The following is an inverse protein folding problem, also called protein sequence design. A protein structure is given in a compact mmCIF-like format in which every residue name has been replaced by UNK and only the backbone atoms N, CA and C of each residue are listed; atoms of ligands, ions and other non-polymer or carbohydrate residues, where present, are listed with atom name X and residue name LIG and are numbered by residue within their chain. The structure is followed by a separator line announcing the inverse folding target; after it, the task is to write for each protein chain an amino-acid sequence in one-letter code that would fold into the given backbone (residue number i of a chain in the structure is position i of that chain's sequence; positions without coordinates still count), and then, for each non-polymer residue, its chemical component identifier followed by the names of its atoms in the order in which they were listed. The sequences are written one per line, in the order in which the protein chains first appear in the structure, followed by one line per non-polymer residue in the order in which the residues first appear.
data_IF_878703622747
#
_entry.id   IF_878703622747
#
_cell.length_a   1.000
_cell.length_b   1.000
_cell.length_c   1.000
_cell.angle_alpha   90.00
_cell.angle_beta   90.00
_cell.angle_gamma   90.00
#
_symmetry.space_group_name_H-M   'P 1'
#
loop_
_entity.id
_entity.type
_entity.pdbx_description
1 polymer ?
#
# COMPACT_ATOMS: atom_id res chain seq x y z
N UNK A 1 -13.99 -16.54 8.86
CA UNK A 1 -13.26 -16.61 7.51
C UNK A 1 -12.89 -15.34 7.01
N UNK A 2 -11.71 -14.58 7.98
CA UNK A 2 -11.14 -13.36 7.78
C UNK A 2 -10.11 -13.21 6.76
N UNK A 3 -9.63 -14.32 6.59
CA UNK A 3 -8.63 -14.48 5.23
C UNK A 3 -8.76 -13.93 4.03
N UNK A 4 -9.93 -14.85 3.61
CA UNK A 4 -10.64 -14.56 2.14
C UNK A 4 -10.90 -13.03 1.78
N UNK A 5 -10.84 -12.30 2.78
CA UNK A 5 -11.07 -10.93 2.63
C UNK A 5 -9.80 -10.45 2.16
N UNK A 6 -8.90 -10.39 2.85
CA UNK A 6 -7.26 -9.80 2.37
C UNK A 6 -6.85 -9.97 1.24
N UNK A 7 -6.93 -11.49 1.21
CA UNK A 7 -6.27 -11.89 -0.14
C UNK A 7 -7.31 -11.30 -1.49
N UNK A 8 -8.29 -10.90 -0.88
CA UNK A 8 -9.26 -10.32 -2.70
C UNK A 8 -8.70 -8.75 -2.71
N UNK A 9 -8.76 -7.96 -1.36
CA UNK A 9 -8.55 -6.95 -1.25
C UNK A 9 -7.08 -6.59 -1.99
N UNK A 10 -5.75 -7.60 -1.26
CA UNK A 10 -4.21 -7.35 -1.55
C UNK A 10 -4.42 -7.96 -3.24
N UNK A 11 -5.26 -8.57 -3.70
CA UNK A 11 -5.15 -8.89 -5.06
C UNK A 11 -5.41 -8.10 -6.30
N UNK A 12 -6.57 -7.21 -5.80
CA UNK A 12 -7.21 -6.10 -6.60
C UNK A 12 -5.82 -5.03 -6.48
N UNK A 13 -5.29 -4.73 -5.29
CA UNK A 13 -4.46 -3.52 -4.94
C UNK A 13 -2.84 -4.29 -5.86
N UNK A 14 -2.71 -5.57 -6.10
CA UNK A 14 -1.37 -6.00 -6.78
C UNK A 14 -1.71 -6.12 -8.44
N UNK A 15 -2.83 -6.16 -8.55
CA UNK A 15 -3.66 -5.91 -10.61
C UNK A 15 -3.56 -4.38 -10.87
N UNK A 16 -3.49 -3.68 -9.88
CA UNK A 16 -3.85 -1.87 -9.80
C UNK A 16 -2.73 -1.57 -9.78
N UNK A 17 -1.81 -1.59 -9.06
CA UNK A 17 -0.14 -1.51 -9.11
C UNK A 17 0.55 -2.18 -10.62
N UNK A 18 -0.11 -2.99 -10.94
CA UNK A 18 1.26 -3.59 -12.29
C UNK A 18 0.17 -2.60 -12.97
N UNK A 19 -1.16 -2.29 -13.11
CA UNK A 19 -1.50 -1.64 -14.69
C UNK A 19 -0.69 -0.28 -14.59
N UNK A 20 -1.02 0.82 -13.52
CA UNK A 20 -0.30 1.60 -13.24
C UNK A 20 1.31 1.65 -13.47
N UNK A 21 1.91 0.17 -13.35
CA UNK A 21 3.18 0.49 -13.29
C UNK A 21 3.68 0.46 -14.81
N UNK A 22 2.36 -0.50 -15.78
CA UNK A 22 2.87 -0.59 -16.75
C UNK A 22 2.41 0.70 -17.76
N UNK A 23 1.48 1.40 -17.05
CA UNK A 23 1.13 3.17 -17.47
C UNK A 23 2.22 3.71 -17.39
N UNK A 24 3.08 3.75 -16.38
CA UNK A 24 3.81 4.60 -16.24
C UNK A 24 5.22 4.47 -17.28
N UNK A 25 5.56 3.02 -17.44
CA UNK A 25 6.59 2.81 -17.99
C UNK A 25 6.23 2.78 -19.64
N UNK A 26 5.22 2.88 -19.83
CA UNK A 26 5.38 2.73 -21.29
C UNK A 26 4.37 4.25 -21.98
N UNK A 27 2.89 4.92 -21.00
CA UNK A 27 2.37 5.66 -21.72
C UNK A 27 2.80 7.06 -21.24
N UNK A 28 3.25 7.12 -20.09
CA UNK A 28 3.77 8.19 -18.93
C UNK A 28 4.64 8.80 -19.41
N UNK A 29 5.74 7.89 -20.12
CA UNK A 29 7.43 8.22 -19.87
C UNK A 29 7.16 8.73 -21.23
N UNK A 30 6.99 8.03 -21.76
CA UNK A 30 6.41 8.04 -23.50
C UNK A 30 5.45 9.72 -24.05
N UNK A 31 5.05 9.89 -23.67
CA UNK A 31 4.10 11.15 -23.24
C UNK A 31 4.81 12.50 -22.40
N UNK A 32 6.01 12.22 -21.73
CA UNK A 32 6.13 13.66 -20.94
C UNK A 32 7.85 13.67 -21.97
N UNK A 33 8.10 12.68 -22.34
CA UNK A 33 9.46 12.93 -23.54
C UNK A 33 9.22 13.41 -24.42
N UNK A 34 7.91 14.02 -24.99
CA UNK A 34 7.37 14.67 -26.33
C UNK A 34 6.91 15.93 -25.83
N UNK A 35 6.37 16.24 -24.68
CA UNK A 35 5.38 17.66 -23.93
C UNK A 35 6.76 18.10 -23.41
N UNK A 36 6.87 19.28 -23.96
CA UNK A 36 7.43 20.73 -24.19
C UNK A 36 7.18 21.56 -22.38
N UNK A 37 5.87 21.09 -21.91
CA UNK A 37 5.68 22.02 -20.86
C UNK A 37 6.15 21.92 -19.84
N UNK A 38 6.94 21.14 -19.64
CA UNK A 38 7.71 20.41 -17.78
C UNK A 38 9.32 21.09 -18.53
N UNK A 39 9.69 21.40 -17.55
CA UNK A 39 11.08 21.41 -17.64
C UNK A 39 11.93 19.81 -17.25
N UNK A 40 12.76 19.57 -17.60
CA UNK A 40 13.74 17.96 -17.35
C UNK A 40 13.50 17.64 -15.90
N UNK A 41 13.53 18.38 -15.15
CA UNK A 41 13.60 18.60 -13.52
C UNK A 41 12.48 18.18 -12.94
N UNK A 42 11.29 18.28 -13.38
CA UNK A 42 9.85 18.49 -13.15
C UNK A 42 9.69 16.77 -13.60
N UNK A 43 9.96 16.64 -14.83
CA UNK A 43 9.50 15.64 -15.69
C UNK A 43 10.05 14.24 -14.82
N UNK A 44 11.17 14.18 -14.29
CA UNK A 44 11.90 13.54 -14.30
C UNK A 44 11.21 12.80 -12.45
N UNK A 45 10.72 14.78 -11.44
CA UNK A 45 10.13 13.93 -10.19
C UNK A 45 9.10 13.71 -10.53
N UNK A 46 8.57 13.72 -11.95
CA UNK A 46 6.58 13.47 -11.94
C UNK A 46 6.94 11.75 -11.99
N UNK A 47 8.26 11.34 -12.78
CA UNK A 47 8.18 9.88 -12.92
C UNK A 47 8.26 9.08 -11.72
N UNK A 48 9.46 9.64 -10.95
CA UNK A 48 10.03 8.78 -9.96
C UNK A 48 8.94 9.17 -8.62
N UNK A 49 7.86 10.09 -8.92
CA UNK A 49 6.67 10.06 -7.76
C UNK A 49 6.11 8.92 -8.17
N UNK A 50 5.67 8.81 -9.73
CA UNK A 50 4.88 7.86 -10.44
C UNK A 50 5.22 6.14 -9.71
N UNK A 51 6.87 6.18 -10.00
CA UNK A 51 7.54 4.71 -9.57
C UNK A 51 6.90 4.64 -8.09
N UNK A 52 7.50 5.59 -7.65
CA UNK A 52 7.45 4.94 -5.93
C UNK A 52 5.87 5.15 -5.53
N UNK A 53 4.61 5.17 -5.61
CA UNK A 53 3.57 5.20 -5.91
C UNK A 53 3.24 4.07 -6.49
N UNK A 54 3.65 3.18 -7.52
CA UNK A 54 3.63 2.10 -7.50
C UNK A 54 4.22 1.01 -6.87
N UNK A 55 5.34 1.61 -6.57
CA UNK A 55 6.08 0.46 -5.51
C UNK A 55 5.27 0.18 -4.33
N UNK A 56 5.10 1.27 -3.98
CA UNK A 56 4.37 1.20 -2.76
C UNK A 56 2.99 0.77 -2.68
N UNK A 57 1.90 0.12 -3.97
CA UNK A 57 1.10 -0.32 -4.36
C UNK A 57 1.26 -1.52 -4.12
N UNK A 58 2.41 -2.04 -4.90
CA UNK A 58 3.06 -3.50 -4.90
C UNK A 58 3.36 -4.35 -3.97
N UNK A 59 4.12 -3.62 -2.88
CA UNK A 59 4.77 -4.03 -1.54
C UNK A 59 3.37 -3.90 -0.49
N UNK A 60 2.46 -2.82 -0.32
CA UNK A 60 1.86 -3.35 0.43
C UNK A 60 0.46 -4.19 0.42
N UNK A 61 0.76 -4.23 -1.31
CA UNK A 61 -0.37 -5.25 -1.69
C UNK A 61 0.06 -6.74 -1.38
N UNK A 62 1.04 -6.87 -1.56
CA UNK A 62 1.59 -8.69 -0.85
C UNK A 62 1.64 -8.57 0.09
N UNK A 63 1.64 -7.50 1.10
CA UNK A 63 1.62 -6.95 2.58
C UNK A 63 0.02 -7.31 2.96
N UNK A 64 -0.76 -7.25 2.40
CA UNK A 64 -2.23 -7.34 2.37
C UNK A 64 -2.74 -8.92 2.49
N UNK A 65 -1.85 -9.41 1.51
CA UNK A 65 -2.40 -10.72 0.89
C UNK A 65 -1.72 -11.87 2.40
N UNK A 66 -0.10 -11.87 2.60
CA UNK A 66 0.02 -12.46 3.43
C UNK A 66 -0.81 -11.89 4.64
N UNK A 67 -1.17 -10.25 5.04
CA UNK A 67 -1.99 -10.53 6.33
C UNK A 67 -3.36 -11.67 6.22
N UNK A 68 -3.84 -11.99 4.82
CA UNK A 68 -5.02 -12.69 4.57
C UNK A 68 -4.42 -13.91 4.98
N UNK A 69 -3.15 -14.68 4.38
CA UNK A 69 -2.87 -15.90 4.38
C UNK A 69 -2.46 -15.90 6.26
N UNK A 70 -1.49 -15.28 6.51
CA UNK A 70 -1.47 -15.23 8.13
C UNK A 70 -2.94 -15.62 8.99
N UNK A 71 -3.93 -15.02 8.84
CA UNK A 71 -5.59 -15.15 9.43
C UNK A 71 -6.16 -16.52 9.27
N UNK A 72 -5.50 -17.42 8.10
CA UNK A 72 -5.90 -18.71 8.02
C UNK A 72 -5.58 -19.07 9.65
N UNK A 73 -4.53 -19.06 9.74
CA UNK A 73 -4.06 -19.76 10.84
C UNK A 73 -4.41 -19.06 12.34
N UNK A 74 -4.43 -17.71 12.48
CA UNK A 74 -3.77 -17.02 13.45
C UNK A 74 -5.35 -16.13 13.38
N UNK A 75 -6.14 -16.29 14.71
CA UNK A 75 -7.41 -15.04 15.16
C UNK A 75 -7.07 -13.96 16.04
N UNK A 76 -6.46 -13.11 15.09
CA UNK A 76 -6.08 -11.98 15.95
C UNK A 76 -6.54 -10.56 15.62
N UNK A 77 -7.29 -9.79 16.30
CA UNK A 77 -7.74 -8.16 16.09
C UNK A 77 -6.51 -7.71 15.30
N UNK A 78 -5.62 -7.78 15.66
CA UNK A 78 -4.32 -7.10 15.09
C UNK A 78 -3.94 -7.00 13.09
N UNK A 79 -4.65 -8.31 12.99
CA UNK A 79 -4.38 -8.76 11.56
C UNK A 79 -5.45 -7.73 10.83
N UNK A 80 -6.60 -7.59 11.55
CA UNK A 80 -7.56 -7.07 10.59
C UNK A 80 -7.00 -5.47 10.70
N UNK A 81 -6.34 -5.04 11.87
CA UNK A 81 -5.94 -3.52 11.75
C UNK A 81 -4.89 -3.68 10.54
N UNK A 82 -3.60 -4.59 11.04
CA UNK A 82 -2.88 -4.47 9.75
C UNK A 82 -3.46 -4.19 8.24
N UNK A 83 -4.36 -5.41 7.81
CA UNK A 83 -4.83 -4.92 6.24
C UNK A 83 -5.44 -3.69 6.22
N UNK A 84 -5.88 -3.32 6.93
CA UNK A 84 -6.43 -2.11 7.20
C UNK A 84 -5.92 -0.49 7.04
N UNK A 85 -4.85 -0.66 7.52
CA UNK A 85 -3.96 0.32 7.80
C UNK A 85 -3.47 0.32 6.57
N UNK A 86 -2.63 -1.08 5.82
CA UNK A 86 -2.22 -1.16 4.31
C UNK A 86 -2.55 -0.39 3.58
N UNK A 87 -4.02 -1.07 3.54
CA UNK A 87 -4.91 -0.45 2.41
C UNK A 87 -5.55 1.28 2.28
N UNK A 88 -5.32 1.69 4.10
CA UNK A 88 -5.03 3.06 4.35
C UNK A 88 -4.50 3.84 3.50
N UNK A 89 -3.27 3.42 3.68
CA UNK A 89 -1.96 3.48 3.63
C UNK A 89 -1.80 3.60 1.77
N UNK A 90 -2.17 2.71 1.29
CA UNK A 90 -2.55 2.62 -0.18
C UNK A 90 -3.09 3.73 -0.30
N UNK A 91 -4.11 3.82 -0.23
CA UNK A 91 -5.21 5.21 -0.75
C UNK A 91 -4.60 6.65 -0.51
N UNK A 92 -3.84 6.38 1.02
CA UNK A 92 -3.51 8.07 0.97
C UNK A 92 -1.97 8.00 0.62
N UNK A 93 -1.25 7.20 0.38
CA UNK A 93 0.11 7.80 0.13
C UNK A 93 0.36 7.73 -1.45
N UNK A 94 0.13 6.35 -2.09
CA UNK A 94 0.50 6.05 -2.87
C UNK A 94 -1.00 6.26 -3.93
N UNK A 95 -2.16 6.39 -3.43
CA UNK A 95 -3.55 6.97 -4.63
C UNK A 95 -3.05 8.47 -4.64
N UNK A 96 -2.66 9.30 -3.29
CA UNK A 96 -2.09 10.49 -3.28
C UNK A 96 -1.22 11.42 -4.11
N UNK A 97 -0.57 10.13 -4.39
CA UNK A 97 0.74 10.26 -5.04
C UNK A 97 0.50 10.63 -6.75
N UNK A 98 -0.55 9.29 -6.82
CA UNK A 98 -0.71 9.03 -8.17
C UNK A 98 -1.90 10.06 -8.59
N UNK A 99 -2.50 10.41 -8.13
CA UNK A 99 -3.65 11.54 -8.56
C UNK A 99 -3.26 12.99 -8.82
N UNK A 100 -2.19 13.41 -7.67
CA UNK A 100 -1.23 14.49 -7.85
C UNK A 100 -0.33 14.55 -9.14
N UNK A 101 -0.08 13.60 -9.09
CA UNK A 101 0.89 13.89 -10.79
C UNK A 101 0.00 13.64 -12.23
N UNK A 102 -1.09 12.80 -11.74
CA UNK A 102 -1.70 12.43 -12.90
C UNK A 102 -2.63 14.10 -13.58
N UNK A 103 -3.28 14.94 -12.21
CA UNK A 103 -3.86 16.00 -12.17
C UNK A 103 -2.66 17.56 -12.79
N UNK A 104 -1.77 17.13 -12.52
CA UNK A 104 0.05 17.81 -12.72
C UNK A 104 -0.10 17.68 -14.63
N UNK A 105 -0.45 16.42 -14.75
CA UNK A 105 -0.16 15.97 -16.33
C UNK A 105 -1.26 16.86 -17.19
N UNK A 106 -2.09 16.34 -16.48
CA UNK A 106 -3.46 16.43 -17.55
C UNK A 106 -3.99 18.19 -17.96
N UNK A 107 -3.90 18.36 -16.19
CA UNK A 107 -4.26 19.92 -16.03
C UNK A 107 -3.59 20.92 -15.95
N UNK A 108 -1.95 20.64 -15.46
CA UNK A 108 -0.98 21.80 -15.48
C UNK A 108 -1.31 22.28 -13.66
N UNK A 109 -2.37 21.40 -13.18
CA UNK A 109 -2.36 22.71 -11.77
C UNK A 109 -1.78 21.38 -10.41
N UNK A 110 -1.21 22.11 -9.71
CA UNK A 110 -0.45 21.59 -8.33
C UNK A 110 -1.34 21.55 -7.45
N UNK A 111 -2.45 20.00 -7.46
CA UNK A 111 -3.31 19.68 -6.49
C UNK A 111 -2.39 19.61 -4.83
N UNK A 112 -2.18 20.73 -4.09
CA UNK A 112 -0.87 21.22 -3.13
C UNK A 112 -2.00 20.58 -1.83
N UNK A 113 -3.43 21.21 -1.73
CA UNK A 113 -3.28 21.19 0.16
C UNK A 113 -3.66 19.60 0.58
N UNK A 114 -4.96 19.24 -0.80
CA UNK A 114 -5.01 17.86 -0.55
C UNK A 114 -4.34 16.71 -0.08
N UNK A 115 -3.23 16.41 -1.23
CA UNK A 115 -1.98 15.38 -1.56
C UNK A 115 -0.82 15.83 -0.36
N UNK A 116 -0.48 17.07 0.51
CA UNK A 116 0.27 17.04 1.13
C UNK A 116 -0.07 16.87 2.67
N UNK A 117 -1.44 16.51 3.43
CA UNK A 117 -2.11 15.78 4.04
C UNK A 117 -2.17 14.46 4.10
N UNK A 118 -2.46 14.25 2.87
CA UNK A 118 -2.85 12.79 2.65
C UNK A 118 -1.52 11.64 2.92
N UNK A 119 -0.26 12.03 1.89
CA UNK A 119 0.66 11.62 1.46
C UNK A 119 1.04 10.94 3.09
N UNK A 120 1.68 11.79 3.88
CA UNK A 120 2.05 11.78 5.04
C UNK A 120 1.45 10.81 6.58
N UNK A 121 0.27 10.97 6.24
CA UNK A 121 -0.69 9.75 7.21
C UNK A 121 -0.73 8.60 6.52
N UNK A 122 -1.03 8.50 5.08
CA UNK A 122 -0.56 6.81 4.46
C UNK A 122 0.67 6.55 4.99
N UNK A 123 2.17 7.39 4.61
CA UNK A 123 3.01 6.82 5.21
C UNK A 123 2.90 6.17 6.55
N UNK A 124 2.43 7.06 7.58
CA UNK A 124 2.25 6.75 9.05
C UNK A 124 1.55 5.69 8.76
N UNK A 125 0.51 5.42 8.50
CA UNK A 125 -0.31 4.33 7.84
C UNK A 125 0.05 2.86 7.39
N UNK A 126 1.31 2.98 6.59
CA UNK A 126 1.67 2.03 6.00
C UNK A 126 2.92 1.56 7.63
N UNK A 127 3.80 2.17 8.48
CA UNK A 127 3.91 1.80 9.55
C UNK A 127 3.07 1.05 10.45
N UNK A 128 1.96 1.74 10.68
CA UNK A 128 1.05 0.96 12.03
C UNK A 128 0.66 -0.30 11.33
N UNK A 129 0.51 -0.55 10.40
CA UNK A 129 0.48 -1.84 9.97
C UNK A 129 1.21 -2.80 9.42
N UNK A 130 2.53 -2.24 9.46
CA UNK A 130 3.52 -3.32 9.72
C UNK A 130 3.63 -3.71 11.03
N UNK A 131 3.82 -2.97 12.03
CA UNK A 131 3.87 -2.57 13.32
C UNK A 131 2.71 -4.00 14.12
N UNK A 132 1.54 -3.74 13.62
CA UNK A 132 0.23 -4.80 13.67
C UNK A 132 0.76 -5.73 13.16
N UNK A 133 0.72 -5.81 12.20
CA UNK A 133 1.51 -7.38 11.45
C UNK A 133 2.26 -7.89 12.56
N UNK A 134 3.45 -7.72 12.50
CA UNK A 134 4.41 -8.01 13.37
C UNK A 134 4.10 -8.39 15.10
N UNK A 135 2.98 -7.33 15.49
CA UNK A 135 2.71 -7.35 16.99
C UNK A 135 2.03 -8.63 16.98
N UNK A 136 0.99 -9.47 15.65
CA UNK A 136 0.01 -10.09 15.46
C UNK A 136 0.64 -11.64 16.10
N UNK A 137 2.06 -11.67 15.75
CA UNK A 137 2.40 -13.06 15.89
C UNK A 137 3.13 -13.28 17.26
N UNK A 138 3.37 -12.25 17.77
CA UNK A 138 4.51 -11.94 19.30
C UNK A 138 2.85 -12.65 20.43
N UNK A 139 2.11 -12.15 20.17
CA UNK A 139 0.56 -12.69 21.54
C UNK A 139 0.25 -14.01 20.31
N UNK A 140 0.26 -14.14 19.54
CA UNK A 140 -0.06 -15.38 19.10
C UNK A 140 0.52 -16.89 19.99
N UNK A 141 1.85 -16.62 20.48
CA UNK A 141 2.52 -17.82 21.08
C UNK A 141 2.48 -17.76 22.85
N UNK A 142 1.94 -16.97 23.53
CA UNK A 142 1.50 -16.55 24.60
C UNK A 142 0.44 -17.49 25.16
N UNK A 143 -0.44 -17.92 24.42
CA UNK A 143 -1.95 -18.77 24.88
C UNK A 143 -1.86 -19.91 24.36
N UNK A 144 -1.07 -20.47 23.88
CA UNK A 144 -0.53 -22.30 23.46
C UNK A 144 0.36 -22.75 24.50
N UNK A 145 0.96 -22.26 25.15
CA UNK A 145 1.70 -23.02 26.45
C UNK A 145 0.71 -23.22 27.67
N UNK A 146 -0.74 -22.53 28.09
CA UNK A 146 -0.98 -22.74 28.65
C UNK A 146 -2.00 -24.16 28.62
N UNK A 147 -2.90 -24.01 27.44
CA UNK A 147 -2.82 -25.61 27.14
C UNK A 147 -2.95 -27.13 26.94
N UNK A 148 -0.91 -27.01 26.78
CA UNK A 148 -0.46 -28.04 26.70
C UNK A 148 -0.04 -28.66 27.47
N UNK A 149 -0.02 -27.78 28.90
CA UNK A 149 0.59 -28.60 30.47
C UNK A 149 -0.89 -29.26 30.62
N UNK A 150 -2.02 -28.25 30.73
CA UNK A 150 -3.20 -28.71 31.35
C UNK A 150 -4.03 -30.42 30.26
N UNK A 151 -3.48 -31.08 29.33
CA UNK A 151 -3.62 -32.08 28.43
C UNK A 151 -2.55 -33.38 29.50
N UNK A 152 -2.12 -32.77 30.48
CA UNK A 152 -0.61 -34.11 30.51
C UNK A 152 -0.82 -34.07 31.98
N UNK A 153 -1.98 -33.85 32.81
CA UNK A 153 -1.96 -33.70 34.39
C UNK A 153 -4.01 -34.01 34.05
#
# INVERSE_FOLDING_TARGET
MYGSKWIRVGSLFAAFGVTCGALGAHALKTHLATDTMFDVQTTQTILDNWSTAVLYILVHSIAIILTGLVSANVCSKLLTYAGSFFTLGIIGFSGGLLVYNATLVISGTKLLPIVIAAVPLGGISFIIGWCCLAASLWTSNTSNIKTRTARHL
#
